data_IF_148825205620
#
_entry.id   IF_148825205620
#
_cell.length_a   1.000
_cell.length_b   1.000
_cell.length_c   1.000
_cell.angle_alpha   90.00
_cell.angle_beta   90.00
_cell.angle_gamma   90.00
#
_symmetry.space_group_name_H-M   'P 1'
#
loop_
_entity.id
_entity.type
_entity.pdbx_description
1 polymer ?
#
# COMPACT_ATOMS: atom_id res chain seq x y z
N UNK A 1 -18.80 4.88 6.50
CA UNK A 1 -17.81 3.84 5.80
C UNK A 1 -18.68 3.59 4.48
N UNK A 2 -18.01 3.54 3.40
CA UNK A 2 -18.74 3.25 2.42
C UNK A 2 -18.26 1.44 2.16
N UNK A 3 -19.08 0.81 1.48
CA UNK A 3 -18.94 -0.80 1.26
C UNK A 3 -17.36 -0.76 0.49
N UNK A 4 -17.15 0.21 -0.62
CA UNK A 4 -15.91 0.25 -0.75
C UNK A 4 -14.44 0.75 -0.35
N UNK A 5 -14.93 1.58 0.63
CA UNK A 5 -13.57 1.65 1.45
C UNK A 5 -13.24 1.06 2.36
N UNK A 6 -14.43 0.22 3.09
CA UNK A 6 -14.43 -1.17 3.96
C UNK A 6 -13.35 -2.40 2.91
N UNK A 7 -13.93 -2.72 1.67
CA UNK A 7 -12.98 -3.64 0.91
C UNK A 7 -12.00 -3.14 0.55
N UNK A 8 -11.60 -1.89 0.51
CA UNK A 8 -10.16 -1.45 0.37
C UNK A 8 -9.36 -1.70 1.47
N UNK A 9 -9.88 -0.93 2.91
CA UNK A 9 -9.32 -1.46 4.30
C UNK A 9 -8.55 -2.59 4.06
N UNK A 10 -9.66 -3.76 4.04
CA UNK A 10 -9.22 -5.34 4.08
C UNK A 10 -8.23 -5.46 2.76
N UNK A 11 -8.41 -5.09 1.85
CA UNK A 11 -6.80 -5.43 0.44
C UNK A 11 -5.87 -4.77 1.31
N UNK A 12 -5.76 -3.79 2.07
CA UNK A 12 -4.41 -3.23 2.79
C UNK A 12 -3.89 -4.25 3.66
N UNK A 13 -4.80 -4.31 4.03
CA UNK A 13 -4.76 -5.39 5.72
C UNK A 13 -3.87 -6.98 5.04
N UNK A 14 -4.44 -7.25 4.46
CA UNK A 14 -3.82 -8.46 3.27
C UNK A 14 -2.73 -7.89 3.10
N UNK A 15 -2.29 -7.25 2.87
CA UNK A 15 -1.08 -7.00 1.88
C UNK A 15 -0.07 -6.66 2.64
N UNK A 16 -0.40 -5.96 4.17
CA UNK A 16 0.38 -5.78 4.93
C UNK A 16 0.73 -6.93 5.88
N UNK A 17 -0.07 -8.36 5.30
CA UNK A 17 0.35 -9.14 6.54
C UNK A 17 0.91 -10.20 5.49
N UNK A 18 0.84 -9.97 4.38
CA UNK A 18 1.68 -10.75 2.81
C UNK A 18 1.54 -12.40 3.26
N UNK A 19 2.65 -12.83 3.24
CA UNK A 19 2.13 -14.77 3.56
C UNK A 19 2.33 -15.02 4.95
N UNK A 20 2.20 -13.90 6.04
CA UNK A 20 2.51 -14.54 7.25
C UNK A 20 0.65 -15.20 7.74
N UNK A 21 1.10 -16.16 8.73
CA UNK A 21 -0.77 -16.20 9.01
C UNK A 21 -1.34 -14.85 9.84
N UNK A 22 -2.20 -15.13 10.09
CA UNK A 22 -3.11 -14.11 11.06
C UNK A 22 -2.43 -14.16 12.72
N UNK A 23 -2.13 -15.65 13.06
CA UNK A 23 -1.06 -15.39 14.44
C UNK A 23 0.11 -14.65 14.54
N UNK A 24 0.91 -15.33 13.58
CA UNK A 24 2.41 -14.68 13.30
C UNK A 24 1.95 -12.70 13.22
N UNK A 25 0.91 -12.47 12.10
CA UNK A 25 1.33 -11.38 12.46
C UNK A 25 0.28 -10.24 13.13
N UNK A 26 -0.22 -11.11 13.76
CA UNK A 26 -1.41 -10.73 15.14
C UNK A 26 -0.17 -10.24 16.25
N UNK A 27 0.96 -11.49 16.33
CA UNK A 27 1.97 -11.47 17.37
C UNK A 27 2.75 -10.13 17.00
N UNK A 28 3.09 -9.81 16.08
CA UNK A 28 3.65 -8.78 15.20
C UNK A 28 2.80 -7.17 15.99
N UNK A 29 1.91 -7.27 15.59
CA UNK A 29 0.96 -6.55 16.17
C UNK A 29 0.81 -5.72 17.49
N UNK A 30 0.97 -6.77 18.09
CA UNK A 30 0.58 -6.88 19.33
C UNK A 30 -0.59 -7.21 20.03
N UNK A 31 -1.51 -8.22 18.86
CA UNK A 31 -2.71 -8.08 18.75
C UNK A 31 -3.16 -9.45 18.49
N UNK A 32 -4.37 -10.05 19.00
CA UNK A 32 -4.62 -11.78 18.61
C UNK A 32 -4.63 -11.67 17.90
N UNK A 33 -4.73 -12.83 17.11
CA UNK A 33 -5.36 -13.73 15.57
C UNK A 33 -6.51 -13.08 15.04
N UNK A 34 -7.60 -13.60 16.36
CA UNK A 34 -9.33 -13.36 16.01
C UNK A 34 -8.88 -12.05 15.66
N UNK A 35 -8.63 -10.72 16.13
CA UNK A 35 -8.49 -9.21 15.53
C UNK A 35 -8.48 -9.06 14.18
N UNK A 36 -7.30 -10.10 14.08
CA UNK A 36 -6.67 -9.86 12.39
C UNK A 36 -7.67 -10.39 11.60
N UNK A 37 -8.11 -11.80 12.03
CA UNK A 37 -9.44 -12.33 11.03
C UNK A 37 -10.72 -11.43 11.15
N UNK A 38 -10.58 -10.98 11.94
CA UNK A 38 -12.28 -9.93 11.98
C UNK A 38 -11.92 -8.81 11.34
N UNK A 39 -10.77 -8.13 11.38
CA UNK A 39 -10.43 -6.80 10.45
C UNK A 39 -10.32 -7.44 9.10
N UNK A 40 -9.57 -8.48 8.58
CA UNK A 40 -9.76 -9.01 7.39
C UNK A 40 -11.01 -9.84 6.76
N UNK A 41 -12.07 -10.01 7.55
CA UNK A 41 -13.47 -9.97 7.43
C UNK A 41 -14.40 -8.67 7.08
N UNK A 42 -13.96 -7.44 7.71
CA UNK A 42 -14.67 -6.40 7.86
C UNK A 42 -15.67 -6.51 9.13
N UNK A 43 -15.15 -7.37 10.01
CA UNK A 43 -16.21 -7.28 10.98
C UNK A 43 -16.07 -6.21 11.88
N UNK A 44 -14.59 -5.97 12.45
CA UNK A 44 -14.58 -4.74 12.83
C UNK A 44 -13.38 -3.93 12.08
N UNK A 45 -12.86 -2.42 13.04
CA UNK A 45 -11.85 -1.98 11.93
C UNK A 45 -10.67 -1.52 13.12
N UNK A 46 -9.17 -1.89 12.82
CA UNK A 46 -8.17 -1.16 13.75
C UNK A 46 -8.43 -0.26 14.51
N UNK A 47 -8.06 -0.18 14.97
CA UNK A 47 -7.04 1.35 16.02
C UNK A 47 -6.24 2.48 15.22
N UNK A 48 -6.15 3.32 15.52
CA UNK A 48 -5.11 3.77 14.88
C UNK A 48 -3.75 3.57 15.02
N UNK A 49 -3.00 3.35 15.72
CA UNK A 49 -1.94 2.85 15.91
C UNK A 49 -2.09 1.19 15.28
N UNK A 50 -2.50 0.26 15.46
CA UNK A 50 -2.81 -0.68 14.49
C UNK A 50 -2.55 -0.37 12.90
N UNK A 51 -3.44 1.06 12.64
CA UNK A 51 -3.72 1.68 10.97
C UNK A 51 -2.49 2.50 10.94
N UNK A 52 -1.71 2.91 12.11
CA UNK A 52 -0.34 3.05 11.11
C UNK A 52 0.76 2.07 10.82
N UNK A 53 0.61 1.16 11.98
CA UNK A 53 1.46 0.20 11.78
C UNK A 53 1.36 -0.80 10.18
N UNK A 54 -0.70 -1.23 10.12
CA UNK A 54 -0.86 -1.44 8.49
C UNK A 54 0.02 -1.02 7.77
N UNK A 55 -0.40 0.42 7.60
CA UNK A 55 0.24 1.41 6.57
C UNK A 55 1.38 1.35 6.25
N UNK A 56 2.10 1.50 7.33
CA UNK A 56 3.75 1.23 6.76
C UNK A 56 4.14 0.20 6.39
N UNK A 57 4.03 -0.71 6.73
CA UNK A 57 3.91 -2.13 6.13
C UNK A 57 3.22 -2.62 4.87
N UNK A 58 2.72 -1.72 4.56
CA UNK A 58 1.81 -1.96 3.15
C UNK A 58 2.23 -0.94 2.12
N UNK A 59 3.10 -0.02 2.74
CA UNK A 59 3.90 1.35 1.86
C UNK A 59 2.57 2.30 1.93
N UNK A 60 1.53 2.45 2.59
CA UNK A 60 0.64 3.38 2.53
C UNK A 60 1.06 4.29 4.10
N UNK A 61 0.87 5.95 3.60
CA UNK A 61 1.09 6.66 4.90
C UNK A 61 -0.55 6.01 5.85
N UNK A 62 -1.03 7.44 6.90
CA UNK A 62 -1.69 6.88 7.92
C UNK A 62 -3.11 7.83 7.07
N UNK A 63 -3.11 8.93 6.18
CA UNK A 63 -3.29 9.71 5.95
C UNK A 63 -4.06 8.88 4.96
N UNK A 64 -3.12 8.46 3.59
CA UNK A 64 -3.95 7.71 2.63
C UNK A 64 -4.91 6.67 3.14
N UNK A 65 -4.74 6.27 4.01
CA UNK A 65 -5.66 4.99 5.06
C UNK A 65 -6.85 5.90 4.95
N UNK A 66 -6.88 6.82 6.03
CA UNK A 66 -8.18 7.45 6.59
C UNK A 66 -8.63 8.24 5.38
N UNK A 67 -7.92 8.41 4.41
CA UNK A 67 -8.67 9.43 2.81
C UNK A 67 -9.55 8.41 2.48
N UNK A 68 -8.87 7.08 2.39
CA UNK A 68 -10.01 5.75 1.53
C UNK A 68 -10.86 5.76 2.82
N UNK A 69 -11.12 5.88 3.79
CA UNK A 69 -11.81 5.05 4.87
C UNK A 69 -13.01 6.69 4.83
N UNK A 70 -12.63 7.61 4.45
CA UNK A 70 -13.57 9.20 4.44
C UNK A 70 -14.46 8.77 3.05
N UNK A 71 -13.72 8.23 1.68
CA UNK A 71 -14.12 8.35 0.42
C UNK A 71 -13.98 9.51 -0.68
N UNK A 72 -12.16 10.36 0.53
CA UNK A 72 -12.11 11.28 -0.11
C UNK A 72 -10.81 11.25 -1.14
N UNK A 73 -11.02 11.40 -2.73
CA UNK A 73 -9.84 11.46 -3.81
C UNK A 73 -8.77 11.62 -2.86
N UNK A 74 -7.98 10.74 -3.24
CA UNK A 74 -6.24 10.55 -2.64
C UNK A 74 -5.63 11.71 -3.74
N UNK A 75 -4.95 13.07 -2.84
CA UNK A 75 -4.50 13.84 -3.67
C UNK A 75 -2.80 13.38 -4.22
N UNK A 76 -2.39 13.91 -5.43
CA UNK A 76 -1.62 13.30 -6.39
C UNK A 76 -0.42 12.83 -5.96
N UNK A 77 0.14 12.67 -4.61
CA UNK A 77 1.57 11.55 -3.54
C UNK A 77 0.68 10.18 -4.18
N UNK A 78 -0.61 9.98 -4.27
CA UNK A 78 -0.67 8.68 -4.58
C UNK A 78 -0.62 7.61 -5.96
N UNK A 79 -0.53 8.76 -6.90
CA UNK A 79 -0.30 8.04 -8.17
C UNK A 79 1.97 7.47 -8.05
N UNK A 80 2.76 8.20 -7.90
CA UNK A 80 3.98 7.77 -7.42
C UNK A 80 4.32 6.62 -6.29
N UNK A 81 3.06 6.94 -5.00
CA UNK A 81 3.50 5.93 -3.99
C UNK A 81 3.01 4.20 -4.70
N UNK A 82 1.91 4.68 -5.28
CA UNK A 82 1.34 3.42 -5.94
C UNK A 82 2.48 3.21 -6.82
N UNK A 83 3.07 3.45 -7.69
CA UNK A 83 3.53 2.83 -8.87
C UNK A 83 5.25 2.28 -8.08
N UNK A 84 5.66 2.98 -6.75
CA UNK A 84 6.68 2.53 -6.03
C UNK A 84 6.07 1.40 -5.34
N UNK A 85 4.99 1.16 -5.10
CA UNK A 85 4.34 -0.12 -4.38
C UNK A 85 4.23 -1.52 -5.35
N UNK A 86 4.01 -0.77 -6.38
CA UNK A 86 3.65 -1.68 -7.41
C UNK A 86 4.91 -2.43 -8.01
N UNK A 87 6.20 -1.56 -8.14
CA UNK A 87 7.94 -1.83 -8.49
C UNK A 87 7.85 -3.19 -7.08
N UNK A 88 7.88 -3.11 -5.87
CA UNK A 88 8.30 -3.41 -4.78
C UNK A 88 7.77 -5.03 -4.81
N UNK A 89 6.68 -5.52 -5.38
CA UNK A 89 5.91 -7.15 -6.02
C UNK A 89 6.03 -7.24 -6.96
N UNK A 90 6.75 -6.60 -8.19
CA UNK A 90 6.69 -7.26 -9.29
C UNK A 90 7.42 -8.12 -9.85
N UNK A 91 7.67 -8.95 -10.72
CA UNK A 91 8.85 -10.11 -11.25
C UNK A 91 9.92 -8.83 -11.90
N UNK A 92 11.17 -9.57 -11.45
CA UNK A 92 12.21 -8.66 -11.91
C UNK A 92 12.66 -8.25 -13.71
N UNK A 93 11.56 -9.20 -14.67
CA UNK A 93 11.74 -8.79 -16.16
C UNK A 93 10.83 -7.28 -16.02
N UNK A 94 9.99 -7.18 -15.37
CA UNK A 94 8.80 -6.28 -15.25
C UNK A 94 9.48 -4.40 -14.64
N UNK A 95 10.57 -4.93 -13.63
CA UNK A 95 11.59 -4.06 -12.79
C UNK A 95 12.25 -4.06 -14.19
N UNK A 96 12.94 -4.29 -15.04
CA UNK A 96 13.97 -4.16 -16.03
C UNK A 96 13.42 -3.52 -17.21
N UNK A 97 11.65 -3.41 -17.24
CA UNK A 97 11.15 -2.56 -18.88
C UNK A 97 11.42 -1.15 -18.20
N UNK A 98 11.09 -1.21 -16.75
CA UNK A 98 10.42 0.18 -16.36
C UNK A 98 11.93 0.99 -15.82
N UNK A 99 13.01 0.53 -15.69
CA UNK A 99 14.39 0.96 -15.98
C UNK A 99 15.02 1.38 -16.96
N UNK A 100 14.53 0.63 -18.11
CA UNK A 100 15.06 0.81 -19.51
C UNK A 100 14.27 2.06 -20.05
N UNK A 101 12.86 2.17 -19.52
CA UNK A 101 11.90 3.33 -19.75
C UNK A 101 12.20 4.28 -18.81
N UNK A 102 12.98 4.72 -17.81
CA UNK A 102 13.19 5.45 -16.83
C UNK A 102 14.95 6.03 -17.71
N UNK A 103 15.98 5.26 -18.02
CA UNK A 103 17.12 5.43 -18.52
C UNK A 103 16.42 6.43 -19.83
N UNK A 104 15.70 5.84 -21.14
CA UNK A 104 15.48 6.82 -22.06
C UNK A 104 14.82 8.01 -21.86
N UNK A 105 14.18 8.24 -20.66
CA UNK A 105 13.18 9.39 -20.47
C UNK A 105 14.57 10.41 -20.11
N UNK A 106 15.40 9.95 -19.33
CA UNK A 106 16.66 10.84 -18.97
C UNK A 106 17.50 11.15 -20.26
N UNK A 107 17.85 10.25 -21.14
CA UNK A 107 18.60 10.62 -22.03
C UNK A 107 18.06 11.23 -22.72
N UNK A 108 16.57 11.22 -23.53
CA UNK A 108 16.12 12.65 -24.30
C UNK A 108 15.89 13.66 -23.27
N UNK A 109 15.64 13.90 -22.02
CA UNK A 109 16.06 14.82 -21.51
C UNK A 109 17.58 15.94 -21.58
N UNK A 110 18.42 15.36 -21.39
CA UNK A 110 20.06 15.50 -21.13
C UNK A 110 19.90 15.94 -22.67
N UNK A 111 19.30 15.66 -23.82
CA UNK A 111 19.40 15.98 -25.12
C UNK A 111 18.79 16.85 -25.61
N UNK A 112 17.98 17.62 -24.88
CA UNK A 112 16.75 18.60 -25.30
C UNK A 112 17.64 20.01 -24.09
N UNK A 113 18.12 19.66 -23.39
CA UNK A 113 18.43 20.83 -22.38
C UNK A 113 20.19 21.01 -22.95
N UNK A 114 21.14 20.30 -23.44
CA UNK A 114 22.36 21.22 -24.11
C UNK A 114 21.96 21.62 -25.90
N UNK A 115 21.24 21.97 -25.90
CA UNK A 115 20.47 22.91 -27.53
C UNK A 115 19.82 24.28 -26.83
#
# INVERSE_FOLDING_TARGET
MNIESREKLIEIIKLARGSMSQRAFGKLLGVSATAVQYWEKGVTVPDMENLAQIAKRAGYTLEEILSCLEGKPVSESSDLNQILRQIKYMPLTQVAMIVQAAAERFATAAESSGS
#
